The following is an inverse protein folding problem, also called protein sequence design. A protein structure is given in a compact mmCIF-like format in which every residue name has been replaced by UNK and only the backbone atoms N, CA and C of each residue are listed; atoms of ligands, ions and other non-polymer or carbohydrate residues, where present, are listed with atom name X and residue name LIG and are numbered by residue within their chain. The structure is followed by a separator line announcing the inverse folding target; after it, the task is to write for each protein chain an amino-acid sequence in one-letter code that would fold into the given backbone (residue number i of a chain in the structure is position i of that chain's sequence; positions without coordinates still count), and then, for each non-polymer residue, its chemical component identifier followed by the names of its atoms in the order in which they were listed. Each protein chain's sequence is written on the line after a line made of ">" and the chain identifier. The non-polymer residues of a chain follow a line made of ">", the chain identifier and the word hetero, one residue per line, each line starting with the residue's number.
data_IF_427769606613
#
_entry.id   IF_427769606613
#
_cell.length_a   1.000
_cell.length_b   1.000
_cell.length_c   1.000
_cell.angle_alpha   90.00
_cell.angle_beta   90.00
_cell.angle_gamma   90.00
#
_symmetry.space_group_name_H-M   'P 1'
#
loop_
_entity.id
_entity.type
_entity.pdbx_description
1 polymer ?
2 polymer ?
#
loop_
_entity_poly.entity_id
_entity_poly.type
_entity_poly.pdbx_seq_one_letter_code
_entity_poly.pdbx_strand_id
2 'polyribonucleotide' 'UUUUUU' ?
#
# COMPACT_ATOMS: atom_id res chain seq x y z
N UNK A 3 32.46 19.19 -18.58
CA UNK A 3 33.50 18.63 -19.42
C UNK A 3 34.39 17.66 -18.68
N UNK A 4 35.37 18.19 -17.95
CA UNK A 4 36.21 17.34 -17.11
C UNK A 4 35.44 16.79 -15.93
N UNK A 5 34.54 17.60 -15.37
CA UNK A 5 33.77 17.21 -14.20
C UNK A 5 32.46 16.53 -14.56
N UNK A 6 32.25 16.28 -15.86
CA UNK A 6 31.02 15.63 -16.37
C UNK A 6 30.95 14.20 -15.85
N UNK A 7 32.08 13.49 -15.80
CA UNK A 7 32.12 12.07 -15.36
C UNK A 7 31.66 11.96 -13.91
N UNK A 8 32.10 12.89 -13.04
CA UNK A 8 31.70 12.89 -11.61
C UNK A 8 30.20 13.19 -11.46
N UNK A 9 29.69 14.15 -12.24
CA UNK A 9 28.29 14.55 -12.17
C UNK A 9 27.37 13.42 -12.60
N UNK A 10 27.75 12.69 -13.63
CA UNK A 10 26.97 11.57 -14.13
C UNK A 10 27.36 10.24 -13.51
N UNK A 11 28.22 10.23 -12.49
CA UNK A 11 28.69 8.97 -11.94
C UNK A 11 27.62 8.28 -11.13
N UNK A 12 26.76 9.07 -10.48
CA UNK A 12 25.66 8.44 -9.68
C UNK A 12 24.73 7.68 -10.63
N UNK A 13 24.27 8.33 -11.69
CA UNK A 13 23.36 7.68 -12.67
C UNK A 13 24.09 6.52 -13.37
N UNK A 14 25.33 6.74 -13.80
CA UNK A 14 26.13 5.71 -14.50
C UNK A 14 26.41 4.53 -13.57
N UNK A 15 26.84 4.82 -12.34
CA UNK A 15 27.15 3.73 -11.37
C UNK A 15 25.87 2.94 -11.08
N UNK A 16 24.74 3.63 -10.91
CA UNK A 16 23.47 2.91 -10.63
C UNK A 16 23.13 2.01 -11.82
N UNK A 17 23.24 2.53 -13.04
CA UNK A 17 22.92 1.70 -14.24
C UNK A 17 23.91 0.54 -14.35
N UNK A 18 25.20 0.84 -14.12
CA UNK A 18 26.31 -0.16 -14.24
C UNK A 18 26.22 -1.29 -13.22
N UNK A 19 25.93 -0.97 -11.95
CA UNK A 19 25.94 -2.03 -10.88
C UNK A 19 24.55 -2.65 -10.64
N UNK A 20 23.47 -2.05 -11.13
CA UNK A 20 22.13 -2.64 -10.87
C UNK A 20 21.74 -3.57 -12.01
N UNK A 21 22.63 -3.75 -13.01
CA UNK A 21 22.29 -4.68 -14.12
C UNK A 21 22.03 -6.05 -13.48
N UNK A 22 20.91 -6.68 -13.83
CA UNK A 22 20.54 -7.98 -13.22
C UNK A 22 21.54 -9.06 -13.65
N UNK A 23 21.74 -10.09 -12.80
CA UNK A 23 22.70 -11.15 -13.11
C UNK A 23 22.32 -11.88 -14.39
N UNK A 24 21.02 -12.17 -14.56
CA UNK A 24 20.53 -12.85 -15.77
C UNK A 24 20.78 -14.35 -15.75
N UNK A 25 20.54 -15.03 -16.88
CA UNK A 25 20.77 -16.47 -16.97
C UNK A 25 19.70 -17.29 -16.26
N UNK A 26 20.00 -18.55 -15.97
CA UNK A 26 19.06 -19.45 -15.27
C UNK A 26 18.89 -19.00 -13.81
N UNK A 27 17.71 -19.24 -13.23
CA UNK A 27 17.43 -18.84 -11.82
C UNK A 27 17.35 -20.11 -10.96
N UNK A 28 18.13 -20.16 -9.89
CA UNK A 28 18.12 -21.32 -8.99
C UNK A 28 16.90 -21.22 -8.08
N UNK A 29 15.97 -22.18 -8.11
CA UNK A 29 14.81 -22.09 -7.24
C UNK A 29 15.18 -22.27 -5.77
N UNK A 30 14.56 -21.47 -4.92
CA UNK A 30 14.81 -21.50 -3.50
C UNK A 30 13.76 -22.29 -2.74
N UNK A 31 13.75 -22.10 -1.43
CA UNK A 31 12.78 -22.78 -0.59
C UNK A 31 11.43 -22.06 -0.65
N UNK A 32 10.37 -22.84 -0.76
CA UNK A 32 9.02 -22.29 -0.86
C UNK A 32 8.06 -23.16 -0.07
N UNK A 33 7.16 -22.51 0.66
CA UNK A 33 6.10 -23.23 1.33
C UNK A 33 5.01 -23.61 0.33
N UNK A 34 4.33 -24.70 0.62
CA UNK A 34 3.20 -25.14 -0.18
C UNK A 34 1.93 -24.69 0.54
N UNK A 35 1.12 -23.88 -0.15
CA UNK A 35 -0.03 -23.24 0.46
C UNK A 35 -1.30 -23.73 -0.23
N UNK A 36 -2.29 -24.10 0.58
CA UNK A 36 -3.58 -24.54 0.08
C UNK A 36 -4.46 -23.34 -0.17
N UNK A 37 -4.91 -23.16 -1.40
CA UNK A 37 -5.85 -22.11 -1.78
C UNK A 37 -7.14 -22.77 -2.21
N UNK A 38 -8.25 -22.32 -1.64
CA UNK A 38 -9.55 -22.91 -1.87
C UNK A 38 -10.38 -22.01 -2.78
N UNK A 39 -10.75 -22.52 -3.93
CA UNK A 39 -11.58 -21.81 -4.90
C UNK A 39 -12.96 -22.44 -4.88
N UNK A 40 -13.97 -21.66 -5.28
CA UNK A 40 -15.33 -22.19 -5.32
C UNK A 40 -15.62 -22.79 -6.68
N UNK A 41 -16.03 -24.05 -6.68
CA UNK A 41 -16.49 -24.67 -7.89
C UNK A 41 -17.88 -24.21 -8.25
N UNK A 42 -18.31 -24.56 -9.45
CA UNK A 42 -19.66 -24.14 -9.89
C UNK A 42 -20.77 -24.75 -9.06
N UNK A 43 -20.46 -25.71 -8.19
CA UNK A 43 -21.49 -26.31 -7.34
C UNK A 43 -22.02 -25.30 -6.33
N UNK A 44 -21.18 -24.38 -5.88
CA UNK A 44 -21.60 -23.39 -4.90
C UNK A 44 -22.21 -22.19 -5.62
N UNK A 45 -23.53 -22.28 -5.87
CA UNK A 45 -24.27 -21.22 -6.60
C UNK A 45 -25.12 -20.39 -5.62
N UNK A 46 -24.98 -20.65 -4.31
CA UNK A 46 -25.78 -19.90 -3.30
C UNK A 46 -24.98 -18.70 -2.81
N UNK A 47 -25.56 -17.50 -2.90
CA UNK A 47 -24.87 -16.25 -2.46
C UNK A 47 -24.60 -16.32 -0.96
N UNK A 48 -25.56 -16.85 -0.19
CA UNK A 48 -25.39 -16.97 1.28
C UNK A 48 -24.24 -17.93 1.58
N UNK A 49 -24.17 -19.03 0.85
CA UNK A 49 -23.08 -20.03 1.02
C UNK A 49 -21.74 -19.39 0.65
N UNK A 50 -21.75 -18.60 -0.43
CA UNK A 50 -20.52 -17.92 -0.92
C UNK A 50 -20.03 -16.94 0.16
N UNK A 51 -20.95 -16.20 0.79
CA UNK A 51 -20.56 -15.26 1.84
C UNK A 51 -20.09 -16.00 3.09
N UNK A 52 -20.71 -17.14 3.39
CA UNK A 52 -20.24 -17.95 4.51
C UNK A 52 -18.84 -18.47 4.26
N UNK A 53 -18.54 -18.84 3.02
CA UNK A 53 -17.20 -19.31 2.67
C UNK A 53 -16.19 -18.18 2.78
N UNK A 54 -16.58 -16.98 2.34
CA UNK A 54 -15.71 -15.82 2.46
C UNK A 54 -15.42 -15.51 3.93
N UNK A 55 -16.44 -15.57 4.77
CA UNK A 55 -16.22 -15.31 6.19
C UNK A 55 -15.38 -16.42 6.83
N UNK A 56 -15.53 -17.65 6.35
CA UNK A 56 -14.68 -18.73 6.86
C UNK A 56 -13.23 -18.53 6.47
N UNK A 57 -12.98 -18.12 5.22
CA UNK A 57 -11.63 -17.78 4.81
C UNK A 57 -11.05 -16.65 5.67
N UNK A 58 -11.85 -15.62 5.92
CA UNK A 58 -11.37 -14.50 6.72
C UNK A 58 -11.09 -14.92 8.15
N UNK A 59 -11.90 -15.81 8.71
CA UNK A 59 -11.69 -16.25 10.07
C UNK A 59 -10.50 -17.20 10.17
N UNK A 60 -10.24 -17.96 9.11
CA UNK A 60 -9.09 -18.85 9.11
C UNK A 60 -7.79 -18.08 8.92
N UNK A 61 -7.85 -16.98 8.18
CA UNK A 61 -6.64 -16.14 7.97
C UNK A 61 -6.22 -15.56 9.33
N UNK A 62 -7.19 -15.13 10.13
CA UNK A 62 -6.98 -14.50 11.47
C UNK A 62 -6.46 -15.51 12.51
N UNK A 63 -6.66 -16.82 12.30
CA UNK A 63 -6.24 -17.80 13.34
C UNK A 63 -4.73 -17.71 13.57
N UNK A 64 -4.35 -17.51 14.83
CA UNK A 64 -2.92 -17.41 15.28
C UNK A 64 -2.22 -18.78 15.16
N UNK A 65 -2.92 -19.85 15.53
CA UNK A 65 -2.36 -21.23 15.53
C UNK A 65 -1.96 -21.63 14.10
N UNK A 66 -2.77 -21.25 13.11
CA UNK A 66 -2.51 -21.61 11.69
C UNK A 66 -1.20 -20.96 11.24
N UNK A 67 -0.44 -21.66 10.40
CA UNK A 67 0.86 -21.16 9.88
C UNK A 67 0.61 -19.89 9.06
N UNK A 68 1.54 -18.94 9.11
CA UNK A 68 1.36 -17.64 8.41
C UNK A 68 1.19 -17.89 6.90
N UNK A 69 1.94 -18.83 6.33
CA UNK A 69 1.76 -19.11 4.91
C UNK A 69 0.35 -19.61 4.63
N UNK A 70 -0.21 -20.42 5.53
CA UNK A 70 -1.56 -20.92 5.32
C UNK A 70 -2.59 -19.82 5.49
N UNK A 71 -2.37 -18.93 6.47
CA UNK A 71 -3.24 -17.77 6.61
C UNK A 71 -3.16 -16.87 5.39
N UNK A 72 -1.96 -16.71 4.84
CA UNK A 72 -1.84 -15.98 3.59
C UNK A 72 -2.55 -16.66 2.45
N UNK A 73 -2.60 -17.99 2.46
CA UNK A 73 -3.36 -18.71 1.45
C UNK A 73 -4.85 -18.57 1.62
N UNK A 74 -5.32 -18.44 2.85
CA UNK A 74 -6.74 -18.14 3.07
C UNK A 74 -7.08 -16.74 2.60
N UNK A 75 -6.18 -15.79 2.83
CA UNK A 75 -6.38 -14.46 2.27
C UNK A 75 -6.35 -14.49 0.75
N UNK A 76 -5.48 -15.32 0.17
CA UNK A 76 -5.41 -15.45 -1.28
C UNK A 76 -6.70 -16.08 -1.81
N UNK A 77 -7.24 -17.05 -1.09
CA UNK A 77 -8.54 -17.62 -1.42
C UNK A 77 -9.63 -16.55 -1.42
N UNK A 78 -9.65 -15.73 -0.37
CA UNK A 78 -10.63 -14.67 -0.27
C UNK A 78 -10.52 -13.70 -1.44
N UNK A 79 -9.30 -13.28 -1.78
CA UNK A 79 -9.13 -12.35 -2.88
C UNK A 79 -9.45 -13.00 -4.23
N UNK A 80 -9.28 -14.32 -4.33
CA UNK A 80 -9.65 -15.01 -5.56
C UNK A 80 -11.14 -15.22 -5.69
N UNK A 81 -11.88 -15.18 -4.58
CA UNK A 81 -13.33 -15.29 -4.64
C UNK A 81 -13.96 -14.19 -5.50
N UNK A 82 -13.25 -13.09 -5.72
CA UNK A 82 -13.78 -11.97 -6.50
C UNK A 82 -13.87 -12.26 -7.98
N UNK A 83 -13.32 -13.38 -8.44
CA UNK A 83 -13.22 -13.69 -9.85
C UNK A 83 -14.02 -14.94 -10.16
N UNK A 84 -14.55 -15.00 -11.39
CA UNK A 84 -15.28 -16.18 -11.81
C UNK A 84 -14.33 -17.36 -12.00
N UNK A 85 -13.14 -17.08 -12.53
CA UNK A 85 -12.07 -18.06 -12.66
C UNK A 85 -11.00 -17.70 -11.63
N UNK A 86 -11.08 -18.22 -10.41
CA UNK A 86 -10.05 -17.91 -9.43
C UNK A 86 -8.68 -18.48 -9.78
N UNK A 87 -8.63 -19.64 -10.42
CA UNK A 87 -7.35 -20.23 -10.77
C UNK A 87 -6.67 -19.46 -11.89
N UNK A 88 -7.43 -18.87 -12.81
CA UNK A 88 -6.83 -17.96 -13.78
C UNK A 88 -6.24 -16.75 -13.08
N UNK A 89 -6.95 -16.22 -12.10
CA UNK A 89 -6.44 -15.11 -11.31
C UNK A 89 -5.13 -15.47 -10.61
N UNK A 90 -5.07 -16.66 -10.02
CA UNK A 90 -3.88 -17.07 -9.30
C UNK A 90 -2.73 -17.38 -10.25
N UNK A 91 -3.05 -17.79 -11.47
CA UNK A 91 -1.98 -18.05 -12.43
C UNK A 91 -1.38 -16.76 -12.96
N UNK A 92 -2.22 -15.79 -13.31
CA UNK A 92 -1.66 -14.56 -13.87
C UNK A 92 -1.08 -13.65 -12.80
N UNK A 93 -1.72 -13.63 -11.62
CA UNK A 93 -1.22 -12.74 -10.52
C UNK A 93 -0.67 -13.56 -9.36
N UNK A 94 -0.72 -14.89 -9.42
CA UNK A 94 -0.26 -15.74 -8.30
C UNK A 94 1.13 -16.32 -8.49
N UNK A 95 1.84 -15.93 -9.54
CA UNK A 95 3.19 -16.54 -9.79
C UNK A 95 4.25 -15.83 -8.93
N UNK A 96 4.89 -16.57 -8.03
CA UNK A 96 5.96 -16.04 -7.15
C UNK A 96 6.84 -17.23 -6.71
N UNK A 97 8.08 -16.95 -6.30
CA UNK A 97 9.00 -18.02 -5.85
C UNK A 97 8.84 -18.24 -4.34
N UNK A 98 8.09 -17.35 -3.68
CA UNK A 98 7.88 -17.42 -2.21
C UNK A 98 7.09 -18.69 -1.81
N UNK A 99 6.06 -19.04 -2.57
CA UNK A 99 5.22 -20.23 -2.20
C UNK A 99 4.61 -20.88 -3.44
N UNK A 100 4.17 -22.13 -3.28
CA UNK A 100 3.47 -22.89 -4.31
C UNK A 100 2.01 -23.04 -3.88
N UNK A 101 1.11 -22.53 -4.70
CA UNK A 101 -0.32 -22.54 -4.37
C UNK A 101 -0.92 -23.85 -4.86
N UNK A 102 -1.49 -24.62 -3.94
CA UNK A 102 -2.20 -25.84 -4.27
C UNK A 102 -3.68 -25.51 -4.24
N UNK A 103 -4.29 -25.47 -5.42
CA UNK A 103 -5.67 -25.01 -5.54
C UNK A 103 -6.62 -26.17 -5.21
N UNK A 104 -7.41 -25.99 -4.18
CA UNK A 104 -8.48 -26.91 -3.81
C UNK A 104 -9.81 -26.29 -4.21
N UNK A 105 -10.79 -27.14 -4.47
CA UNK A 105 -12.10 -26.68 -4.89
C UNK A 105 -13.11 -26.95 -3.78
N UNK A 106 -13.84 -25.91 -3.39
CA UNK A 106 -14.97 -26.05 -2.48
C UNK A 106 -16.18 -26.40 -3.34
N UNK A 107 -16.73 -27.59 -3.09
CA UNK A 107 -17.90 -28.11 -3.86
C UNK A 107 -19.08 -28.28 -2.90
N UNK A 108 -20.28 -27.84 -3.32
CA UNK A 108 -21.49 -27.96 -2.48
C UNK A 108 -22.30 -29.18 -2.93
N UNK A 109 -22.52 -30.13 -2.01
CA UNK A 109 -23.29 -31.37 -2.34
C UNK A 109 -24.55 -31.41 -1.46
N UNK A 110 -25.76 -31.52 -2.06
CA UNK A 110 -27.01 -31.57 -1.28
C UNK A 110 -27.06 -32.84 -0.41
N UNK A 111 -26.57 -33.96 -0.95
CA UNK A 111 -26.58 -35.26 -0.24
C UNK A 111 -25.72 -35.19 1.03
N UNK A 112 -24.56 -34.52 0.96
CA UNK A 112 -23.66 -34.44 2.13
C UNK A 112 -24.00 -33.24 3.01
N UNK A 113 -24.40 -33.51 4.26
CA UNK A 113 -24.71 -32.45 5.27
C UNK A 113 -23.67 -32.52 6.39
N UNK A 114 -22.62 -33.33 6.20
CA UNK A 114 -21.55 -33.53 7.22
C UNK A 114 -20.83 -32.22 7.53
N UNK A 115 -20.51 -31.43 6.50
CA UNK A 115 -19.79 -30.14 6.73
C UNK A 115 -20.50 -28.99 6.01
N UNK A 116 -21.70 -28.64 6.48
CA UNK A 116 -22.50 -27.53 5.91
C UNK A 116 -22.71 -27.76 4.41
N UNK A 117 -22.96 -29.01 3.99
CA UNK A 117 -23.19 -29.30 2.57
C UNK A 117 -21.97 -29.01 1.70
N UNK A 118 -20.82 -28.73 2.31
CA UNK A 118 -19.61 -28.41 1.51
C UNK A 118 -18.67 -29.62 1.50
N UNK A 119 -17.81 -29.68 0.48
CA UNK A 119 -16.82 -30.74 0.34
C UNK A 119 -15.67 -30.19 -0.49
N UNK A 120 -14.44 -30.46 -0.05
CA UNK A 120 -13.23 -29.99 -0.78
C UNK A 120 -12.76 -31.13 -1.67
N UNK A 121 -12.83 -30.94 -2.99
CA UNK A 121 -12.43 -32.01 -3.94
C UNK A 121 -11.47 -31.45 -5.00
N UNK A 122 -10.34 -32.13 -5.21
CA UNK A 122 -9.39 -31.72 -6.29
C UNK A 122 -9.62 -32.70 -7.44
N UNK A 123 -10.19 -32.22 -8.54
CA UNK A 123 -10.53 -33.08 -9.71
C UNK A 123 -11.44 -34.21 -9.21
N UNK A 124 -11.14 -35.46 -9.59
CA UNK A 124 -11.94 -36.64 -9.17
C UNK A 124 -11.88 -36.85 -7.65
N UNK A 125 -10.68 -36.71 -7.06
CA UNK A 125 -10.44 -36.95 -5.61
C UNK A 125 -11.19 -35.94 -4.74
N UNK A 126 -11.73 -36.41 -3.61
CA UNK A 126 -12.47 -35.57 -2.63
C UNK A 126 -11.79 -35.74 -1.26
N UNK A 127 -11.53 -34.63 -0.55
CA UNK A 127 -10.84 -34.69 0.76
C UNK A 127 -11.81 -34.32 1.90
N UNK A 128 -11.92 -35.19 2.91
CA UNK A 128 -12.80 -34.92 4.09
C UNK A 128 -11.98 -34.39 5.27
N UNK A 129 -10.70 -34.79 5.39
CA UNK A 129 -9.85 -34.32 6.51
C UNK A 129 -9.69 -32.81 6.40
N UNK A 130 -9.45 -32.33 5.18
CA UNK A 130 -9.32 -30.90 4.88
C UNK A 130 -10.67 -30.20 5.04
N UNK A 131 -11.75 -30.88 4.68
CA UNK A 131 -13.07 -30.26 4.75
C UNK A 131 -13.50 -30.04 6.19
N UNK A 132 -13.27 -31.00 7.07
CA UNK A 132 -13.58 -30.78 8.47
C UNK A 132 -12.66 -29.75 9.10
N UNK A 133 -11.42 -29.66 8.63
CA UNK A 133 -10.52 -28.63 9.13
C UNK A 133 -10.98 -27.24 8.71
N UNK A 134 -11.49 -27.11 7.48
CA UNK A 134 -11.82 -25.81 6.93
C UNK A 134 -13.20 -25.34 7.35
N UNK A 135 -14.18 -26.23 7.38
CA UNK A 135 -15.55 -25.88 7.71
C UNK A 135 -15.97 -26.38 9.08
N UNK A 136 -15.02 -26.74 9.93
CA UNK A 136 -15.34 -27.17 11.27
C UNK A 136 -15.49 -26.00 12.22
N UNK A 137 -15.96 -26.30 13.43
CA UNK A 137 -16.11 -25.24 14.43
C UNK A 137 -14.77 -24.69 14.88
N UNK A 138 -14.46 -23.46 14.51
CA UNK A 138 -13.21 -22.81 14.86
C UNK A 138 -13.48 -21.69 15.84
N UNK A 139 -12.77 -21.71 16.97
CA UNK A 139 -12.93 -20.66 17.96
C UNK A 139 -12.26 -19.39 17.44
N UNK A 140 -13.03 -18.31 17.41
CA UNK A 140 -12.53 -17.00 17.01
C UNK A 140 -11.84 -16.37 18.21
N UNK A 141 -10.53 -16.17 18.11
CA UNK A 141 -9.79 -15.50 19.18
C UNK A 141 -10.45 -14.17 19.53
N UNK A 142 -10.89 -13.46 18.48
CA UNK A 142 -11.60 -12.16 18.58
C UNK A 142 -12.72 -12.13 17.53
N UNK A 143 -13.75 -11.25 17.64
CA UNK A 143 -14.83 -11.21 16.66
C UNK A 143 -14.29 -10.80 15.28
N UNK A 144 -14.74 -11.49 14.23
CA UNK A 144 -14.30 -11.23 12.82
C UNK A 144 -14.74 -9.85 12.36
N UNK A 145 -15.97 -9.44 12.68
CA UNK A 145 -16.51 -8.13 12.23
C UNK A 145 -17.07 -7.35 13.42
N UNK A 146 -17.15 -6.03 13.27
CA UNK A 146 -17.68 -5.12 14.33
C UNK A 146 -19.20 -5.28 14.41
N UNK A 147 -19.74 -5.39 15.63
CA UNK A 147 -21.19 -5.51 15.85
C UNK A 147 -21.73 -4.33 16.62
N UNK A 148 -22.79 -3.70 16.12
CA UNK A 148 -23.40 -2.52 16.80
C UNK A 148 -24.91 -2.67 16.87
N UNK A 149 -25.55 -2.03 17.86
CA UNK A 149 -27.02 -2.08 18.04
C UNK A 149 -27.69 -1.34 16.87
N UNK A 150 -28.88 -1.81 16.46
CA UNK A 150 -29.65 -1.21 15.35
C UNK A 150 -28.82 -1.18 14.05
N UNK A 151 -28.12 -2.28 13.78
CA UNK A 151 -27.28 -2.42 12.58
C UNK A 151 -27.89 -3.50 11.67
N UNK A 152 -28.01 -3.21 10.38
CA UNK A 152 -28.62 -4.18 9.43
C UNK A 152 -27.79 -5.47 9.45
N UNK A 153 -28.46 -6.62 9.46
CA UNK A 153 -27.79 -7.95 9.49
C UNK A 153 -27.14 -8.25 8.13
N UNK A 154 -26.08 -9.09 8.10
CA UNK A 154 -25.40 -9.42 6.83
C UNK A 154 -26.36 -10.11 5.86
N UNK A 155 -27.21 -11.00 6.37
CA UNK A 155 -28.18 -11.73 5.50
C UNK A 155 -29.12 -10.71 4.86
N UNK A 156 -29.59 -9.73 5.64
CA UNK A 156 -30.50 -8.67 5.11
C UNK A 156 -29.73 -7.85 4.06
N UNK A 157 -28.45 -7.54 4.37
CA UNK A 157 -27.60 -6.78 3.46
C UNK A 157 -27.24 -7.60 2.22
N UNK A 158 -27.18 -8.92 2.36
CA UNK A 158 -26.83 -9.77 1.23
C UNK A 158 -28.02 -10.00 0.32
N UNK A 159 -29.24 -9.99 0.85
CA UNK A 159 -30.39 -10.11 -0.02
C UNK A 159 -30.78 -8.77 -0.62
N UNK A 160 -30.36 -7.67 0.01
CA UNK A 160 -30.62 -6.34 -0.54
C UNK A 160 -29.51 -5.92 -1.49
N UNK A 161 -28.30 -5.82 -0.99
CA UNK A 161 -27.12 -5.63 -1.83
C UNK A 161 -26.57 -7.00 -2.17
N UNK A 162 -26.19 -7.18 -3.42
CA UNK A 162 -25.80 -8.50 -3.89
C UNK A 162 -24.63 -9.07 -3.10
N UNK A 163 -24.36 -10.34 -3.38
CA UNK A 163 -23.12 -10.93 -2.90
C UNK A 163 -21.89 -10.24 -3.47
N UNK A 164 -21.87 -9.76 -4.72
CA UNK A 164 -20.74 -8.93 -5.16
C UNK A 164 -20.47 -7.76 -4.22
N UNK A 165 -21.51 -7.10 -3.70
CA UNK A 165 -21.30 -5.94 -2.84
C UNK A 165 -20.69 -6.35 -1.51
N UNK A 166 -21.16 -7.45 -0.91
CA UNK A 166 -20.63 -7.88 0.38
C UNK A 166 -19.21 -8.41 0.24
N UNK A 167 -18.97 -9.25 -0.77
CA UNK A 167 -17.62 -9.71 -1.03
C UNK A 167 -16.69 -8.56 -1.34
N UNK A 168 -17.18 -7.55 -2.07
CA UNK A 168 -16.37 -6.38 -2.33
C UNK A 168 -16.03 -5.61 -1.07
N UNK A 169 -16.99 -5.51 -0.15
CA UNK A 169 -16.69 -4.90 1.15
C UNK A 169 -15.53 -5.60 1.83
N UNK A 170 -15.63 -6.93 1.94
CA UNK A 170 -14.59 -7.69 2.64
C UNK A 170 -13.23 -7.54 1.95
N UNK A 171 -13.22 -7.70 0.63
CA UNK A 171 -11.95 -7.70 -0.09
C UNK A 171 -11.35 -6.30 -0.11
N UNK A 172 -12.18 -5.28 -0.28
CA UNK A 172 -11.71 -3.90 -0.20
C UNK A 172 -11.08 -3.63 1.15
N UNK A 173 -11.65 -4.22 2.21
CA UNK A 173 -11.06 -3.99 3.52
C UNK A 173 -9.74 -4.70 3.69
N UNK A 174 -9.58 -5.87 3.09
CA UNK A 174 -8.27 -6.53 3.09
C UNK A 174 -7.24 -5.64 2.40
N UNK A 175 -7.61 -5.03 1.28
CA UNK A 175 -6.70 -4.13 0.59
C UNK A 175 -6.40 -2.89 1.42
N UNK A 176 -7.41 -2.36 2.12
CA UNK A 176 -7.21 -1.21 2.98
C UNK A 176 -6.22 -1.56 4.08
N UNK A 177 -6.27 -2.80 4.57
CA UNK A 177 -5.24 -3.25 5.50
C UNK A 177 -3.87 -3.15 4.85
N UNK A 178 -3.74 -3.65 3.63
CA UNK A 178 -2.45 -3.58 2.93
C UNK A 178 -1.92 -2.15 2.83
N UNK A 179 -2.82 -1.17 2.84
CA UNK A 179 -2.37 0.23 2.69
C UNK A 179 -1.27 0.57 3.68
N UNK A 180 -1.37 0.09 4.92
CA UNK A 180 -0.39 0.41 5.95
C UNK A 180 0.16 -0.81 6.67
N UNK A 181 -0.21 -2.03 6.27
CA UNK A 181 0.26 -3.21 6.98
C UNK A 181 1.78 -3.32 6.97
N UNK A 182 2.40 -2.97 5.85
CA UNK A 182 3.82 -3.19 5.64
C UNK A 182 4.65 -2.01 6.15
N UNK A 183 4.27 -0.79 5.78
CA UNK A 183 5.17 0.34 5.96
C UNK A 183 4.88 1.09 7.24
N UNK A 184 3.65 1.05 7.73
CA UNK A 184 3.32 1.65 9.01
C UNK A 184 2.54 0.62 9.82
N UNK A 185 3.26 -0.29 10.46
CA UNK A 185 2.59 -1.38 11.18
C UNK A 185 1.99 -0.90 12.49
N UNK A 186 2.51 0.19 13.05
CA UNK A 186 1.99 0.70 14.32
C UNK A 186 0.76 1.57 14.12
N UNK A 187 0.69 2.27 12.99
CA UNK A 187 -0.48 3.07 12.68
C UNK A 187 -1.41 2.36 11.72
N UNK A 188 -1.48 1.04 11.82
CA UNK A 188 -2.27 0.24 10.90
C UNK A 188 -3.75 0.28 11.23
N UNK A 189 -4.11 0.23 12.51
CA UNK A 189 -5.53 0.24 12.87
C UNK A 189 -6.15 1.60 12.63
N UNK A 190 -5.50 2.65 13.16
CA UNK A 190 -5.98 4.01 12.93
C UNK A 190 -6.01 4.33 11.45
N UNK A 191 -4.94 3.99 10.73
CA UNK A 191 -4.90 4.26 9.30
C UNK A 191 -5.92 3.45 8.53
N UNK A 192 -6.19 2.24 8.99
CA UNK A 192 -7.21 1.42 8.35
C UNK A 192 -8.57 2.08 8.46
N UNK A 193 -8.93 2.53 9.65
CA UNK A 193 -10.27 3.10 9.79
C UNK A 193 -10.35 4.48 9.13
N UNK A 194 -9.23 5.18 9.05
CA UNK A 194 -9.19 6.42 8.30
C UNK A 194 -9.43 6.16 6.81
N UNK A 195 -8.76 5.15 6.26
CA UNK A 195 -8.92 4.75 4.85
C UNK A 195 -10.35 4.20 4.63
N UNK A 196 -10.84 3.41 5.59
CA UNK A 196 -12.19 2.76 5.53
C UNK A 196 -13.33 3.78 5.59
N UNK A 197 -13.05 4.96 6.14
CA UNK A 197 -14.08 6.03 6.32
C UNK A 197 -14.62 6.46 4.95
N UNK A 198 -13.76 6.62 3.95
CA UNK A 198 -14.22 7.04 2.61
C UNK A 198 -15.17 5.98 2.03
N UNK A 199 -14.80 4.70 2.17
CA UNK A 199 -15.61 3.57 1.65
C UNK A 199 -16.95 3.48 2.38
N UNK A 200 -16.95 3.67 3.70
CA UNK A 200 -18.21 3.59 4.48
C UNK A 200 -19.17 4.69 4.04
N UNK A 201 -18.68 5.93 3.89
CA UNK A 201 -19.55 7.04 3.42
C UNK A 201 -20.00 6.72 2.00
N UNK A 202 -19.07 6.22 1.18
CA UNK A 202 -19.35 5.82 -0.22
C UNK A 202 -20.45 4.76 -0.23
N UNK A 203 -20.44 3.86 0.76
CA UNK A 203 -21.42 2.77 0.86
C UNK A 203 -20.82 1.45 0.39
N UNK A 204 -19.55 1.46 -0.03
CA UNK A 204 -18.92 0.21 -0.43
C UNK A 204 -18.90 -0.78 0.72
N UNK A 205 -18.58 -0.32 1.91
CA UNK A 205 -18.51 -1.16 3.10
C UNK A 205 -19.66 -0.77 3.99
N UNK A 206 -20.57 -1.71 4.25
CA UNK A 206 -21.67 -1.47 5.17
C UNK A 206 -21.24 -1.83 6.58
N UNK A 207 -22.06 -1.41 7.55
CA UNK A 207 -21.66 -1.53 8.94
C UNK A 207 -21.52 -2.96 9.41
N UNK A 208 -22.18 -3.91 8.74
CA UNK A 208 -22.15 -5.28 9.22
C UNK A 208 -20.87 -6.00 8.82
N UNK A 209 -20.16 -5.51 7.81
CA UNK A 209 -18.95 -6.16 7.32
C UNK A 209 -17.70 -5.31 7.55
N UNK A 210 -17.74 -4.40 8.52
CA UNK A 210 -16.58 -3.58 8.82
C UNK A 210 -15.65 -4.35 9.75
N UNK A 211 -14.43 -4.61 9.29
CA UNK A 211 -13.46 -5.35 10.08
C UNK A 211 -13.32 -4.74 11.47
N UNK A 212 -13.16 -5.60 12.48
CA UNK A 212 -12.74 -5.12 13.77
C UNK A 212 -11.26 -4.73 13.73
N UNK A 213 -10.80 -4.05 14.77
CA UNK A 213 -9.38 -3.76 14.86
C UNK A 213 -8.54 -5.01 14.92
N UNK A 214 -9.04 -6.04 15.61
CA UNK A 214 -8.29 -7.28 15.74
C UNK A 214 -8.16 -7.99 14.40
N UNK A 215 -9.21 -7.98 13.59
CA UNK A 215 -9.12 -8.52 12.25
C UNK A 215 -8.10 -7.75 11.42
N UNK A 216 -8.13 -6.41 11.55
CA UNK A 216 -7.19 -5.55 10.79
C UNK A 216 -5.76 -5.88 11.24
N UNK A 217 -5.54 -6.03 12.54
CA UNK A 217 -4.19 -6.35 13.09
C UNK A 217 -3.76 -7.74 12.60
N UNK A 218 -4.68 -8.72 12.64
CA UNK A 218 -4.38 -10.09 12.21
C UNK A 218 -4.04 -10.15 10.73
N UNK A 219 -4.81 -9.46 9.89
CA UNK A 219 -4.58 -9.44 8.42
C UNK A 219 -3.24 -8.76 8.13
N UNK A 220 -2.94 -7.68 8.85
CA UNK A 220 -1.70 -6.94 8.65
C UNK A 220 -0.48 -7.76 9.02
N UNK A 221 -0.58 -8.57 10.07
CA UNK A 221 0.52 -9.45 10.43
C UNK A 221 0.75 -10.50 9.35
N UNK A 222 -0.32 -11.09 8.83
CA UNK A 222 -0.17 -12.06 7.75
C UNK A 222 0.44 -11.41 6.53
N UNK A 223 0.11 -10.15 6.27
CA UNK A 223 0.69 -9.44 5.13
C UNK A 223 2.16 -9.13 5.36
N UNK A 224 2.52 -8.78 6.60
CA UNK A 224 3.91 -8.52 6.92
C UNK A 224 4.75 -9.77 6.76
N UNK A 225 4.19 -10.93 7.09
CA UNK A 225 4.98 -12.16 7.03
C UNK A 225 5.02 -12.73 5.61
N UNK A 226 3.93 -12.60 4.87
CA UNK A 226 3.77 -13.27 3.59
C UNK A 226 3.98 -12.27 2.46
N UNK A 227 5.20 -12.24 1.92
CA UNK A 227 5.49 -11.40 0.78
C UNK A 227 4.82 -11.93 -0.49
N UNK A 228 4.40 -13.19 -0.48
CA UNK A 228 3.70 -13.75 -1.63
C UNK A 228 2.32 -13.12 -1.78
N UNK A 229 1.63 -12.92 -0.66
CA UNK A 229 0.32 -12.27 -0.69
C UNK A 229 0.44 -10.83 -1.14
N UNK A 230 1.43 -10.12 -0.62
CA UNK A 230 1.66 -8.73 -1.02
C UNK A 230 2.01 -8.67 -2.51
N UNK A 231 2.78 -9.64 -2.99
CA UNK A 231 3.12 -9.69 -4.40
C UNK A 231 1.89 -9.94 -5.26
N UNK A 232 1.00 -10.83 -4.81
CA UNK A 232 -0.22 -11.09 -5.54
C UNK A 232 -1.10 -9.86 -5.60
N UNK A 233 -1.18 -9.11 -4.51
CA UNK A 233 -2.00 -7.90 -4.51
C UNK A 233 -1.38 -6.82 -5.38
N UNK A 234 -0.06 -6.64 -5.27
CA UNK A 234 0.66 -5.63 -6.10
C UNK A 234 0.51 -6.05 -7.57
N UNK A 235 0.62 -7.35 -7.85
CA UNK A 235 0.49 -7.89 -9.22
C UNK A 235 -0.92 -7.61 -9.76
N UNK A 236 -1.94 -7.79 -8.91
CA UNK A 236 -3.35 -7.54 -9.32
C UNK A 236 -3.51 -6.06 -9.69
N UNK A 237 -2.93 -5.18 -8.87
CA UNK A 237 -3.00 -3.71 -9.09
C UNK A 237 -2.28 -3.33 -10.39
N UNK A 238 -1.13 -3.94 -10.68
CA UNK A 238 -0.35 -3.53 -11.84
C UNK A 238 -0.94 -4.11 -13.12
N UNK A 239 -1.26 -5.40 -13.11
CA UNK A 239 -1.69 -6.08 -14.32
C UNK A 239 -3.17 -5.91 -14.61
N UNK A 240 -3.94 -5.35 -13.68
CA UNK A 240 -5.33 -5.05 -13.97
C UNK A 240 -5.43 -4.07 -15.13
N UNK A 241 -6.34 -4.37 -16.06
CA UNK A 241 -6.55 -3.52 -17.26
C UNK A 241 -7.46 -2.36 -16.86
N UNK A 242 -6.91 -1.38 -16.14
CA UNK A 242 -7.62 -0.17 -15.64
C UNK A 242 -8.12 0.66 -16.82
N UNK A 243 -7.34 0.71 -17.91
CA UNK A 243 -7.72 1.52 -19.10
C UNK A 243 -9.06 1.04 -19.66
N UNK A 244 -9.30 -0.28 -19.68
CA UNK A 244 -10.60 -0.79 -20.19
C UNK A 244 -11.72 -0.27 -19.27
N UNK A 245 -12.80 0.22 -19.87
CA UNK A 245 -13.95 0.80 -19.10
C UNK A 245 -14.63 -0.27 -18.23
N UNK A 246 -14.79 -1.48 -18.76
CA UNK A 246 -15.52 -2.55 -18.02
C UNK A 246 -14.70 -3.02 -16.81
N UNK A 247 -14.70 -2.21 -15.75
CA UNK A 247 -13.99 -2.54 -14.48
C UNK A 247 -15.06 -2.78 -13.41
N UNK A 248 -14.96 -3.92 -12.71
CA UNK A 248 -15.95 -4.30 -11.66
C UNK A 248 -15.83 -3.34 -10.46
N UNK A 249 -16.97 -3.00 -9.86
CA UNK A 249 -16.99 -2.16 -8.66
C UNK A 249 -15.86 -2.54 -7.72
N UNK A 250 -15.62 -3.83 -7.55
CA UNK A 250 -14.53 -4.28 -6.69
C UNK A 250 -13.18 -3.91 -7.28
N UNK A 251 -13.00 -4.06 -8.59
CA UNK A 251 -11.73 -3.69 -9.19
C UNK A 251 -11.51 -2.20 -9.15
N UNK A 252 -12.58 -1.41 -9.33
CA UNK A 252 -12.47 0.03 -9.17
C UNK A 252 -12.05 0.41 -7.77
N UNK A 253 -12.66 -0.22 -6.76
CA UNK A 253 -12.31 0.10 -5.39
C UNK A 253 -10.92 -0.39 -5.02
N UNK A 254 -10.50 -1.51 -5.59
CA UNK A 254 -9.14 -2.00 -5.41
C UNK A 254 -8.15 -1.02 -6.02
N UNK A 255 -8.51 -0.42 -7.15
CA UNK A 255 -7.64 0.60 -7.74
C UNK A 255 -7.59 1.86 -6.89
N UNK A 256 -8.70 2.22 -6.25
CA UNK A 256 -8.69 3.32 -5.29
C UNK A 256 -7.74 3.03 -4.14
N UNK A 257 -7.91 1.87 -3.51
CA UNK A 257 -7.06 1.48 -2.40
C UNK A 257 -5.60 1.41 -2.85
N UNK A 258 -5.36 0.96 -4.08
CA UNK A 258 -4.00 0.86 -4.56
C UNK A 258 -3.37 2.20 -4.87
N UNK A 259 -4.18 3.16 -5.30
CA UNK A 259 -3.75 4.55 -5.36
C UNK A 259 -3.32 5.02 -3.99
N UNK A 260 -3.92 4.47 -2.93
CA UNK A 260 -3.42 4.75 -1.58
C UNK A 260 -2.18 3.93 -1.23
N UNK A 261 -2.02 2.74 -1.82
CA UNK A 261 -0.86 1.90 -1.55
C UNK A 261 0.36 2.34 -2.34
N UNK A 262 0.16 3.02 -3.47
CA UNK A 262 1.27 3.47 -4.29
C UNK A 262 2.24 4.31 -3.47
N UNK A 263 3.53 4.02 -3.64
CA UNK A 263 4.65 4.74 -3.04
C UNK A 263 4.69 4.62 -1.53
N UNK A 264 4.05 3.61 -0.96
CA UNK A 264 4.21 3.33 0.45
C UNK A 264 5.64 2.89 0.73
N UNK A 265 6.25 3.50 1.74
CA UNK A 265 7.66 3.31 2.00
C UNK A 265 8.57 4.25 1.23
N UNK A 266 8.10 4.81 0.12
CA UNK A 266 8.83 5.83 -0.62
C UNK A 266 8.41 7.23 -0.22
N UNK A 267 7.82 7.39 0.96
CA UNK A 267 7.34 8.70 1.40
C UNK A 267 8.44 9.73 1.36
N UNK A 268 9.64 9.35 1.78
CA UNK A 268 10.74 10.32 1.86
C UNK A 268 11.27 10.67 0.49
N UNK A 269 11.31 9.71 -0.43
CA UNK A 269 11.74 9.99 -1.79
C UNK A 269 10.78 10.94 -2.49
N UNK A 270 9.49 10.63 -2.41
CA UNK A 270 8.48 11.47 -3.04
C UNK A 270 8.47 12.86 -2.43
N UNK A 271 8.51 12.94 -1.10
CA UNK A 271 8.42 14.23 -0.44
C UNK A 271 9.71 14.99 -0.56
N UNK A 272 10.82 14.26 -0.70
CA UNK A 272 12.12 14.94 -0.93
C UNK A 272 12.05 15.64 -2.29
N UNK A 273 11.50 14.97 -3.31
CA UNK A 273 11.36 15.58 -4.66
C UNK A 273 10.40 16.76 -4.59
N UNK A 274 9.27 16.57 -3.91
CA UNK A 274 8.19 17.59 -3.77
C UNK A 274 8.64 18.83 -2.98
N UNK A 275 9.38 18.65 -1.88
CA UNK A 275 9.75 19.82 -1.07
C UNK A 275 11.20 20.29 -1.34
N UNK A 276 12.14 19.35 -1.41
CA UNK A 276 13.55 19.72 -1.64
C UNK A 276 13.81 20.33 -3.01
N UNK A 277 13.25 19.77 -4.08
CA UNK A 277 13.57 20.30 -5.44
C UNK A 277 12.38 20.94 -6.14
N UNK A 278 11.15 20.42 -5.94
CA UNK A 278 9.97 20.99 -6.64
C UNK A 278 9.70 22.43 -6.19
N UNK A 279 9.94 22.73 -4.90
CA UNK A 279 9.72 24.10 -4.39
C UNK A 279 10.65 25.06 -5.15
N UNK A 280 11.86 24.62 -5.45
CA UNK A 280 12.81 25.39 -6.24
C UNK A 280 13.26 26.66 -5.51
N UNK A 281 13.76 26.49 -4.30
CA UNK A 281 14.21 27.63 -3.52
C UNK A 281 15.72 27.83 -3.66
N UNK A 282 16.18 28.99 -3.20
CA UNK A 282 17.58 29.38 -3.38
C UNK A 282 18.50 28.44 -2.63
N UNK A 283 17.98 27.76 -1.61
CA UNK A 283 18.82 26.85 -0.85
C UNK A 283 19.30 25.67 -1.68
N UNK A 284 18.64 25.39 -2.81
CA UNK A 284 19.11 24.33 -3.70
C UNK A 284 20.45 24.65 -4.31
N UNK A 285 20.83 25.93 -4.35
CA UNK A 285 22.13 26.35 -4.87
C UNK A 285 23.27 25.99 -3.94
N UNK A 286 22.98 25.48 -2.75
CA UNK A 286 24.01 25.03 -1.83
C UNK A 286 24.72 23.80 -2.38
N UNK A 287 26.00 23.68 -2.04
CA UNK A 287 26.78 22.52 -2.44
C UNK A 287 26.49 21.30 -1.56
N UNK A 288 25.87 21.50 -0.40
CA UNK A 288 25.45 20.38 0.43
C UNK A 288 24.47 19.50 -0.30
N UNK A 289 23.60 20.10 -1.10
CA UNK A 289 22.52 19.39 -1.75
C UNK A 289 22.87 18.92 -3.14
N UNK A 290 24.01 19.33 -3.68
CA UNK A 290 24.32 19.01 -5.07
C UNK A 290 24.56 17.53 -5.30
N UNK A 291 25.42 16.84 -4.53
CA UNK A 291 25.52 15.38 -4.74
C UNK A 291 24.22 14.66 -4.44
N UNK A 292 23.44 15.15 -3.49
CA UNK A 292 22.16 14.55 -3.20
C UNK A 292 21.12 14.84 -4.27
N UNK A 293 21.23 15.97 -4.95
CA UNK A 293 20.37 16.23 -6.10
C UNK A 293 20.74 15.30 -7.26
N UNK A 294 22.03 15.03 -7.46
CA UNK A 294 22.42 14.05 -8.47
C UNK A 294 21.90 12.66 -8.11
N UNK A 295 22.03 12.28 -6.84
CA UNK A 295 21.50 11.01 -6.38
C UNK A 295 20.00 10.92 -6.64
N UNK A 296 19.26 11.99 -6.34
CA UNK A 296 17.82 11.98 -6.56
C UNK A 296 17.46 11.96 -8.03
N UNK A 297 18.31 12.58 -8.87
CA UNK A 297 18.07 12.57 -10.33
C UNK A 297 18.16 11.13 -10.84
N UNK A 298 19.19 10.41 -10.40
CA UNK A 298 19.39 8.98 -10.78
C UNK A 298 18.25 8.14 -10.21
N UNK A 299 17.82 8.44 -8.98
CA UNK A 299 16.72 7.71 -8.30
C UNK A 299 15.42 7.88 -9.11
N UNK A 300 15.18 9.08 -9.62
CA UNK A 300 13.95 9.34 -10.44
C UNK A 300 14.00 8.46 -11.68
N UNK A 301 15.19 8.35 -12.31
CA UNK A 301 15.37 7.48 -13.50
C UNK A 301 15.11 6.02 -13.10
N UNK A 302 15.60 5.63 -11.92
CA UNK A 302 15.42 4.24 -11.41
C UNK A 302 13.93 3.98 -11.20
N UNK A 303 13.21 4.96 -10.63
CA UNK A 303 11.79 4.84 -10.38
C UNK A 303 11.01 4.82 -11.69
N UNK A 304 11.29 5.76 -12.59
CA UNK A 304 10.56 5.82 -13.85
C UNK A 304 10.90 4.66 -14.78
N UNK A 305 12.03 4.00 -14.56
CA UNK A 305 12.35 2.79 -15.30
C UNK A 305 11.63 1.58 -14.74
N UNK A 306 11.35 1.57 -13.44
CA UNK A 306 10.63 0.46 -12.84
C UNK A 306 9.18 0.37 -13.31
N UNK A 307 8.69 1.35 -14.04
CA UNK A 307 7.38 1.29 -14.65
C UNK A 307 6.24 1.39 -13.67
N UNK A 308 5.17 0.61 -13.90
CA UNK A 308 4.01 0.64 -12.99
C UNK A 308 4.26 -0.05 -11.66
N UNK A 309 5.31 -0.82 -11.53
CA UNK A 309 5.67 -1.43 -10.25
C UNK A 309 6.59 -0.57 -9.41
N UNK A 310 6.97 0.60 -9.92
CA UNK A 310 7.78 1.52 -9.13
C UNK A 310 7.11 1.97 -7.85
N UNK A 311 5.79 2.21 -7.79
CA UNK A 311 5.17 2.59 -6.52
C UNK A 311 5.22 1.52 -5.45
N UNK A 312 5.64 0.31 -5.77
CA UNK A 312 5.55 -0.80 -4.81
C UNK A 312 6.90 -1.41 -4.51
N UNK A 313 7.99 -0.74 -4.87
CA UNK A 313 9.30 -1.33 -4.66
C UNK A 313 9.61 -1.48 -3.18
N UNK A 314 9.00 -0.66 -2.32
CA UNK A 314 9.36 -0.74 -0.91
C UNK A 314 8.46 -1.71 -0.14
N UNK A 315 7.18 -1.83 -0.50
CA UNK A 315 6.37 -2.83 0.17
C UNK A 315 6.68 -4.22 -0.38
N UNK A 316 7.23 -4.29 -1.58
CA UNK A 316 7.64 -5.55 -2.19
C UNK A 316 9.06 -5.92 -1.87
N UNK A 317 9.79 -5.09 -1.12
CA UNK A 317 11.17 -5.36 -0.74
C UNK A 317 12.04 -5.55 -1.98
N UNK A 318 11.79 -4.71 -2.98
CA UNK A 318 12.52 -4.77 -4.24
C UNK A 318 14.01 -4.55 -4.02
N UNK A 319 14.86 -5.14 -4.85
CA UNK A 319 16.31 -4.91 -4.70
C UNK A 319 16.69 -3.44 -4.70
N UNK A 320 16.17 -2.63 -5.63
CA UNK A 320 16.54 -1.22 -5.70
C UNK A 320 15.86 -0.36 -4.65
N UNK A 321 15.01 -0.94 -3.81
CA UNK A 321 14.20 -0.11 -2.93
C UNK A 321 15.02 0.53 -1.83
N UNK A 322 16.14 -0.09 -1.45
CA UNK A 322 16.96 0.47 -0.39
C UNK A 322 17.75 1.67 -0.80
N UNK A 323 17.87 1.93 -2.11
CA UNK A 323 18.55 3.10 -2.62
C UNK A 323 17.66 4.33 -2.61
N UNK A 324 16.35 4.16 -2.44
CA UNK A 324 15.43 5.26 -2.26
C UNK A 324 15.33 5.67 -0.80
N UNK A 325 16.07 5.01 0.06
CA UNK A 325 16.09 5.39 1.47
C UNK A 325 16.74 6.76 1.61
N UNK A 326 16.25 7.60 2.51
CA UNK A 326 16.77 8.96 2.61
C UNK A 326 18.21 9.04 3.05
N UNK A 327 18.73 7.99 3.69
CA UNK A 327 20.11 7.96 4.12
C UNK A 327 21.12 7.99 3.00
N UNK A 328 20.67 7.87 1.76
CA UNK A 328 21.53 8.03 0.59
C UNK A 328 21.57 9.46 0.07
N UNK A 329 20.62 10.29 0.48
CA UNK A 329 20.60 11.72 0.13
C UNK A 329 20.20 12.51 1.36
N UNK A 330 20.98 12.42 2.43
CA UNK A 330 20.48 12.92 3.73
C UNK A 330 20.41 14.43 3.83
N UNK A 331 21.27 15.18 3.16
CA UNK A 331 21.20 16.63 3.25
C UNK A 331 20.01 17.17 2.47
N UNK A 332 19.81 16.67 1.25
CA UNK A 332 18.64 17.05 0.48
C UNK A 332 17.36 16.59 1.16
N UNK A 333 17.40 15.41 1.77
CA UNK A 333 16.24 14.92 2.49
C UNK A 333 15.93 15.77 3.71
N UNK A 334 16.95 16.17 4.47
CA UNK A 334 16.72 17.01 5.65
C UNK A 334 16.23 18.38 5.25
N UNK A 335 16.79 18.94 4.19
CA UNK A 335 16.28 20.19 3.67
C UNK A 335 14.81 20.07 3.29
N UNK A 336 14.48 19.06 2.50
CA UNK A 336 13.11 18.85 2.08
C UNK A 336 12.19 18.56 3.25
N UNK A 337 12.70 17.94 4.31
CA UNK A 337 11.88 17.67 5.48
C UNK A 337 11.57 18.94 6.24
N UNK A 338 12.54 19.86 6.32
CA UNK A 338 12.25 21.16 6.89
C UNK A 338 11.23 21.92 6.09
N UNK A 339 11.43 21.96 4.76
CA UNK A 339 10.46 22.61 3.89
C UNK A 339 9.09 21.98 4.06
N UNK A 340 9.03 20.67 4.23
CA UNK A 340 7.78 19.95 4.30
C UNK A 340 7.07 20.17 5.61
N UNK A 341 7.81 20.26 6.72
CA UNK A 341 7.14 20.48 7.99
C UNK A 341 6.67 21.92 8.10
N UNK A 342 7.30 22.85 7.39
CA UNK A 342 6.74 24.20 7.37
C UNK A 342 5.55 24.28 6.42
N UNK A 343 5.68 23.73 5.22
CA UNK A 343 4.68 23.88 4.18
C UNK A 343 3.54 22.89 4.27
N UNK A 344 3.77 21.74 4.92
CA UNK A 344 2.72 20.71 5.03
C UNK A 344 2.50 20.35 6.51
N UNK A 345 1.26 20.49 6.97
CA UNK A 345 0.86 20.17 8.36
C UNK A 345 1.00 18.65 8.59
N UNK A 346 0.62 17.86 7.58
CA UNK A 346 0.62 16.41 7.67
C UNK A 346 2.03 15.86 7.82
N UNK A 347 3.01 16.52 7.19
CA UNK A 347 4.40 16.08 7.27
C UNK A 347 5.00 16.27 8.64
N UNK A 348 4.36 17.02 9.53
CA UNK A 348 4.88 17.21 10.87
C UNK A 348 4.64 16.00 11.77
N UNK A 349 3.87 15.02 11.31
CA UNK A 349 3.73 13.76 12.00
C UNK A 349 4.52 12.65 11.33
N UNK A 350 5.16 12.96 10.21
CA UNK A 350 6.10 12.05 9.59
C UNK A 350 7.38 12.00 10.40
N UNK A 351 7.91 10.79 10.60
CA UNK A 351 9.10 10.60 11.42
C UNK A 351 10.29 11.14 10.64
N UNK A 352 10.76 12.33 11.03
CA UNK A 352 11.96 12.92 10.49
C UNK A 352 13.12 12.90 11.48
N UNK A 353 12.90 12.40 12.69
CA UNK A 353 13.96 12.33 13.65
C UNK A 353 14.76 11.06 13.43
N UNK A 354 15.86 11.20 12.70
CA UNK A 354 16.66 10.08 12.25
C UNK A 354 18.13 10.43 12.45
N UNK A 355 18.96 9.39 12.52
CA UNK A 355 20.38 9.61 12.79
C UNK A 355 21.02 10.47 11.71
N UNK A 356 20.53 10.38 10.48
CA UNK A 356 21.13 11.10 9.37
C UNK A 356 20.46 12.42 9.07
N UNK A 357 19.52 12.85 9.90
CA UNK A 357 18.90 14.15 9.70
C UNK A 357 19.96 15.23 9.90
N UNK A 358 20.39 15.85 8.81
CA UNK A 358 21.28 17.00 8.88
C UNK A 358 20.49 18.14 9.49
N UNK A 359 20.76 18.43 10.76
CA UNK A 359 19.97 19.41 11.48
C UNK A 359 20.12 20.79 10.87
N UNK A 360 21.27 21.11 10.29
CA UNK A 360 21.42 22.42 9.68
C UNK A 360 20.67 22.50 8.36
N UNK A 361 20.62 21.40 7.61
CA UNK A 361 19.80 21.38 6.40
C UNK A 361 18.32 21.36 6.74
N UNK A 362 17.95 20.68 7.82
CA UNK A 362 16.58 20.70 8.29
C UNK A 362 16.14 22.11 8.66
N UNK A 363 16.93 22.77 9.50
CA UNK A 363 16.60 24.13 9.92
C UNK A 363 16.68 25.10 8.77
N UNK A 364 17.57 24.86 7.80
CA UNK A 364 17.63 25.71 6.62
C UNK A 364 16.39 25.55 5.77
N UNK A 365 15.89 24.33 5.62
CA UNK A 365 14.64 24.14 4.91
C UNK A 365 13.50 24.85 5.60
N UNK A 366 13.44 24.77 6.92
CA UNK A 366 12.41 25.49 7.65
C UNK A 366 12.57 26.99 7.49
N UNK A 367 13.81 27.48 7.42
CA UNK A 367 14.05 28.91 7.33
C UNK A 367 13.65 29.45 5.96
N UNK A 368 14.06 28.77 4.89
CA UNK A 368 13.68 29.23 3.56
C UNK A 368 12.21 29.01 3.30
N UNK A 369 11.59 28.03 3.96
CA UNK A 369 10.17 27.80 3.77
C UNK A 369 9.34 28.82 4.52
N UNK A 370 9.90 29.41 5.57
CA UNK A 370 9.19 30.35 6.43
C UNK A 370 9.43 31.80 6.04
N UNK A 371 10.33 32.05 5.10
CA UNK A 371 10.80 33.39 4.80
C UNK A 371 10.13 33.86 3.52
N UNK A 372 9.46 35.00 3.58
CA UNK A 372 8.69 35.52 2.41
C UNK A 372 9.61 35.78 1.20
N UNK A 373 10.77 36.41 1.43
CA UNK A 373 11.69 36.71 0.29
C UNK A 373 12.18 35.40 -0.33
N UNK A 374 12.54 34.43 0.51
CA UNK A 374 13.08 33.11 0.09
C UNK A 374 12.06 32.27 -0.68
N UNK A 375 10.78 32.31 -0.27
CA UNK A 375 9.78 31.43 -0.85
C UNK A 375 8.99 32.06 -1.98
N UNK A 376 9.38 33.23 -2.46
CA UNK A 376 8.79 33.82 -3.64
C UNK A 376 9.81 33.75 -4.76
N UNK A 377 9.39 33.26 -5.92
CA UNK A 377 10.27 33.04 -7.05
C UNK A 377 9.93 34.04 -8.15
N UNK A 378 10.95 34.47 -8.88
CA UNK A 378 10.74 35.30 -10.06
C UNK A 378 10.47 34.48 -11.30
N UNK A 379 10.51 33.14 -11.19
CA UNK A 379 10.37 32.29 -12.36
C UNK A 379 9.01 32.46 -13.02
N UNK A 380 7.95 32.52 -12.21
CA UNK A 380 6.61 32.62 -12.75
C UNK A 380 6.08 34.05 -12.77
N UNK A 381 6.85 35.00 -12.24
CA UNK A 381 6.40 36.42 -12.17
C UNK A 381 6.16 36.97 -13.58
N UNK A 382 7.04 36.66 -14.54
CA UNK A 382 6.88 37.17 -15.93
C UNK A 382 5.58 36.61 -16.53
N UNK A 383 5.32 35.32 -16.34
CA UNK A 383 4.09 34.68 -16.89
C UNK A 383 2.84 35.28 -16.22
N UNK A 384 2.90 35.50 -14.91
CA UNK A 384 1.80 36.04 -14.14
C UNK A 384 1.61 37.53 -14.35
N UNK A 385 2.61 38.22 -14.90
CA UNK A 385 2.53 39.65 -15.10
C UNK A 385 2.34 40.39 -13.79
N UNK A 386 3.21 40.14 -12.82
CA UNK A 386 3.03 40.65 -11.47
C UNK A 386 3.54 42.08 -11.39
N UNK A 387 2.67 42.99 -11.03
CA UNK A 387 3.05 44.37 -10.79
C UNK A 387 3.82 44.49 -9.48
N UNK A 388 4.71 45.48 -9.42
CA UNK A 388 5.53 45.66 -8.22
C UNK A 388 4.67 45.95 -7.00
N UNK A 389 3.56 46.65 -7.19
CA UNK A 389 2.62 46.84 -6.09
C UNK A 389 2.05 45.51 -5.63
N UNK A 390 1.80 44.59 -6.57
CA UNK A 390 1.30 43.28 -6.20
C UNK A 390 2.37 42.45 -5.49
N UNK A 391 3.63 42.59 -5.93
CA UNK A 391 4.75 41.84 -5.29
C UNK A 391 4.88 42.32 -3.84
N UNK A 392 4.84 43.63 -3.63
CA UNK A 392 4.92 44.23 -2.27
C UNK A 392 3.67 43.82 -1.48
N UNK A 393 2.51 43.83 -2.14
CA UNK A 393 1.22 43.47 -1.50
C UNK A 393 1.27 42.00 -1.07
N UNK A 394 1.85 41.14 -1.90
CA UNK A 394 1.98 39.69 -1.58
C UNK A 394 2.85 39.51 -0.33
N UNK A 395 3.96 40.25 -0.25
CA UNK A 395 4.89 40.18 0.91
C UNK A 395 4.14 40.65 2.17
N UNK A 396 3.31 41.69 2.03
CA UNK A 396 2.51 42.20 3.18
C UNK A 396 1.53 41.12 3.64
N UNK A 397 0.93 40.39 2.70
CA UNK A 397 -0.04 39.32 3.05
C UNK A 397 0.69 38.18 3.75
N UNK A 398 1.87 37.81 3.25
CA UNK A 398 2.68 36.72 3.84
C UNK A 398 3.05 37.09 5.28
N UNK A 399 3.43 38.36 5.50
CA UNK A 399 3.83 38.84 6.84
C UNK A 399 2.65 38.73 7.82
N UNK A 400 1.46 39.15 7.39
CA UNK A 400 0.26 39.06 8.27
C UNK A 400 -0.12 37.59 8.52
N UNK A 401 -0.10 36.77 7.46
CA UNK A 401 -0.51 35.34 7.55
C UNK A 401 0.43 34.53 8.45
N UNK A 402 1.74 34.73 8.34
CA UNK A 402 2.69 33.93 9.18
C UNK A 402 3.64 34.82 9.97
N UNK A 403 3.70 34.60 11.29
CA UNK A 403 4.60 35.34 12.19
C UNK A 403 6.05 34.95 11.98
N UNK A 404 6.32 33.66 11.77
CA UNK A 404 7.70 33.16 11.59
C UNK A 404 8.68 33.80 12.55
N UNK A 405 8.29 33.92 13.83
CA UNK A 405 9.16 34.58 14.85
C UNK A 405 10.16 33.59 15.47
N UNK A 406 11.13 33.12 14.66
CA UNK A 406 12.20 32.22 15.15
C UNK A 406 11.68 30.98 15.87
N UNK A 407 10.64 30.33 15.34
CA UNK A 407 10.11 29.10 15.96
C UNK A 407 10.35 27.94 14.99
N UNK A 408 11.03 26.88 15.44
CA UNK A 408 11.32 25.78 14.53
C UNK A 408 10.54 24.55 14.95
N UNK A 409 10.27 23.68 13.98
CA UNK A 409 9.63 22.40 14.22
C UNK A 409 10.69 21.40 14.65
N UNK A 410 10.43 20.72 15.74
CA UNK A 410 11.37 19.68 16.12
C UNK A 410 11.15 18.45 15.27
N UNK A 411 12.22 17.78 14.84
CA UNK A 411 12.06 16.57 14.03
C UNK A 411 11.27 15.50 14.79
N UNK A 412 10.23 14.98 14.13
CA UNK A 412 9.37 13.99 14.75
C UNK A 412 10.11 12.66 14.88
N UNK A 413 10.08 12.10 16.08
CA UNK A 413 10.78 10.86 16.36
C UNK A 413 9.87 9.66 16.23
N UNK A 414 10.49 8.49 16.05
CA UNK A 414 9.74 7.25 15.90
C UNK A 414 9.23 6.69 17.21
#
# INVERSE_FOLDING_TARGET
>A
MAGLLSTFDTFSSRRSESINKSGGGAVIPGQRSTVSVFVLGPSVTDDADKLSIATTFLAHSLDTDKQHSQRGGFLVSLLAMAYSSPELYLTTNGVNADVKYVIYNIEKDPKRTKTDGFIVKTRDMEYERTTEWLFGPMVNKSPLFQGQRDAADPDTLLQIYGYPACLGAIIVQVWIVLVKAITSSAGLRKGFFNRLEAFRQDGTVKGALVFTGETVEGIGSVMRSQQSLVSLMVETLVTMNTARSDLTTLEKNIQIVGNYIRDAGLASFMNTIKYGVETKMAALTLSNLRPDINKLRSLIDTYLSKGPRAPFICILKDPVHGEFAPGNYPALWSYAMGVAVVQNKAMQQYVTGRTYLDMEMFLLGQAVAKDAESKISSALEDELGVTDTAKERLRHHLANLSGGDGAYHKPTGGGAIEVALDNADIDLEPEAHTDQDARGWGGDSGDRWARSMGSGHFITLHGAERLEEETNDEDVSDIERRIARRLAERRQEDATTHEDEGRNNGVDHDEEDDAAAAAGMGGI
#
